data_IF_934705358473
#
_entry.id   IF_934705358473
#
_cell.length_a   1.000
_cell.length_b   1.000
_cell.length_c   1.000
_cell.angle_alpha   90.00
_cell.angle_beta   90.00
_cell.angle_gamma   90.00
#
_symmetry.space_group_name_H-M   'P 1'
#
loop_
_entity.id
_entity.type
_entity.pdbx_description
1 polymer ?
#
# COMPACT_ATOMS: atom_id res chain seq x y z
N UNK A 1 -4.45 -7.45 38.03
CA UNK A 1 -3.42 -7.51 36.82
C UNK A 1 -4.65 -7.62 36.11
N UNK A 2 -5.25 -6.98 35.33
CA UNK A 2 -6.58 -7.31 34.30
C UNK A 2 -5.35 -6.49 32.71
N UNK A 3 -4.61 -7.07 31.93
CA UNK A 3 -3.68 -6.37 31.16
C UNK A 3 -4.26 -7.22 30.08
N UNK A 4 -5.43 -7.47 29.68
CA UNK A 4 -5.92 -8.60 28.57
C UNK A 4 -7.15 -8.35 27.51
N UNK A 5 -7.56 -6.63 27.57
CA UNK A 5 -8.25 -6.20 27.47
C UNK A 5 -8.34 -4.97 26.36
N UNK A 6 -6.84 -4.62 25.47
CA UNK A 6 -7.57 -3.81 24.86
C UNK A 6 -6.83 -3.97 23.35
N UNK A 7 -6.82 -5.21 22.58
CA UNK A 7 -6.39 -5.51 21.82
C UNK A 7 -7.63 -5.93 20.27
N UNK A 8 -8.85 -5.63 21.28
CA UNK A 8 -9.95 -6.05 20.35
C UNK A 8 -10.49 -4.97 19.16
N UNK A 9 -10.24 -5.57 17.83
CA UNK A 9 -10.34 -4.44 16.58
C UNK A 9 -9.02 -3.92 15.96
N UNK A 10 -8.27 -4.55 15.89
CA UNK A 10 -7.45 -4.19 14.63
C UNK A 10 -8.13 -4.36 13.33
N UNK A 11 -8.72 -3.42 12.57
CA UNK A 11 -9.76 -3.38 11.27
C UNK A 11 -8.86 -3.94 10.58
N UNK A 12 -9.19 -4.82 9.75
CA UNK A 12 -8.69 -6.00 8.64
C UNK A 12 -9.11 -4.71 7.84
N UNK A 13 -8.04 -4.20 6.98
CA UNK A 13 -8.19 -3.52 5.65
C UNK A 13 -7.46 -4.37 4.53
N UNK A 14 -8.87 -4.15 3.71
CA UNK A 14 -8.83 -5.13 2.22
C UNK A 14 -8.04 -3.90 1.10
N UNK A 15 -6.62 -4.13 0.36
CA UNK A 15 -6.31 -2.92 -0.40
C UNK A 15 -6.21 -4.07 -1.75
N UNK A 16 -6.46 -3.40 -2.79
CA UNK A 16 -5.76 -4.35 -4.50
C UNK A 16 -4.65 -3.81 -4.76
N UNK A 17 -3.98 -4.30 -5.17
CA UNK A 17 -2.60 -3.90 -5.60
C UNK A 17 -2.43 -4.39 -6.82
N UNK A 18 -1.90 -4.24 -8.44
CA UNK A 18 -2.63 -4.84 -9.51
C UNK A 18 -3.39 -5.42 -9.73
N UNK A 19 -4.73 -5.10 -9.14
CA UNK A 19 -5.63 -5.95 -9.28
C UNK A 19 -5.61 -7.16 -9.11
N UNK A 20 -4.93 -7.76 -7.69
CA UNK A 20 -4.51 -8.36 -6.70
C UNK A 20 -4.73 -8.07 -4.67
N UNK A 21 -5.82 -8.75 -4.84
CA UNK A 21 -6.53 -8.47 -3.53
C UNK A 21 -5.25 -8.81 -1.97
N UNK A 22 -5.43 -7.88 -1.32
CA UNK A 22 -4.62 -8.59 0.07
C UNK A 22 -5.15 -7.68 1.46
N UNK A 23 -5.23 -8.26 2.50
CA UNK A 23 -5.78 -8.10 3.67
C UNK A 23 -4.64 -7.90 4.71
N UNK A 24 -4.54 -6.71 5.05
CA UNK A 24 -3.19 -6.08 6.21
C UNK A 24 -4.45 -5.45 7.43
N UNK A 25 -3.18 -5.44 9.03
CA UNK A 25 -4.16 -5.20 10.06
C UNK A 25 -3.29 -3.66 10.61
N UNK A 26 -2.67 -3.54 9.46
CA UNK A 26 -2.08 -2.09 10.13
C UNK A 26 -2.88 -1.17 9.01
N UNK A 27 -3.05 -0.15 9.23
CA UNK A 27 -3.81 0.76 8.39
C UNK A 27 -2.81 1.71 8.07
N UNK A 28 -1.88 2.19 8.44
CA UNK A 28 -0.25 3.09 7.70
C UNK A 28 0.68 2.03 7.42
N UNK A 29 1.09 2.02 6.09
CA UNK A 29 2.41 1.18 5.71
C UNK A 29 3.10 1.74 4.93
N UNK A 30 4.26 1.65 4.54
CA UNK A 30 5.12 2.25 3.69
C UNK A 30 4.72 1.76 2.07
N UNK A 31 4.89 3.00 1.37
CA UNK A 31 5.21 2.06 -0.07
C UNK A 31 5.77 0.98 -0.37
N UNK A 32 7.07 1.07 -0.04
CA UNK A 32 7.90 -0.26 -0.14
C UNK A 32 7.40 -1.82 0.27
N UNK A 33 6.85 -1.29 1.39
CA UNK A 33 5.93 -2.46 2.12
C UNK A 33 5.40 -3.12 1.32
N UNK A 34 4.15 -2.36 1.07
CA UNK A 34 3.36 -2.59 -0.37
C UNK A 34 3.32 -3.53 -1.08
N UNK A 35 4.71 -2.76 -2.39
CA UNK A 35 5.49 -3.22 -3.32
C UNK A 35 5.84 -4.76 -2.91
N UNK A 36 6.45 -4.96 -1.61
CA UNK A 36 7.05 -6.30 -1.50
C UNK A 36 5.78 -7.04 -1.24
N UNK A 37 4.48 -6.94 -0.72
CA UNK A 37 3.56 -7.41 -0.49
C UNK A 37 3.08 -8.25 -1.81
N UNK A 38 3.08 -7.25 -2.72
CA UNK A 38 3.11 -7.51 -3.78
C UNK A 38 3.88 -8.55 -4.60
N UNK A 39 5.48 -8.49 -4.40
CA UNK A 39 6.59 -9.43 -4.81
C UNK A 39 6.74 -8.61 -5.85
N UNK A 40 6.85 -7.18 -5.61
CA UNK A 40 7.23 -6.36 -6.06
C UNK A 40 8.27 -5.59 -5.60
N UNK A 41 10.16 -5.35 -6.41
CA UNK A 41 11.15 -4.30 -5.73
C UNK A 41 10.96 -2.84 -5.70
N UNK A 42 11.16 -2.18 -4.52
CA UNK A 42 10.59 -1.38 -4.42
C UNK A 42 11.61 -0.25 -4.92
N UNK A 43 13.03 -0.30 -5.19
CA UNK A 43 14.15 -0.32 -6.03
C UNK A 43 13.59 0.24 -7.63
N UNK A 44 12.55 -0.84 -8.22
CA UNK A 44 12.28 -0.32 -9.19
C UNK A 44 11.23 -0.13 -9.65
N UNK A 45 10.50 -0.13 -8.98
CA UNK A 45 8.67 0.21 -8.33
C UNK A 45 8.52 1.45 -7.72
N UNK A 46 7.86 2.72 -7.69
CA UNK A 46 6.82 3.46 -6.89
C UNK A 46 5.15 2.84 -6.78
N UNK A 47 4.99 2.60 -5.99
CA UNK A 47 3.21 2.49 -5.54
C UNK A 47 2.34 3.53 -5.93
N UNK A 48 1.26 3.56 -7.22
CA UNK A 48 0.52 4.37 -7.38
C UNK A 48 -0.68 4.04 -6.33
N UNK A 49 -1.27 5.18 -5.75
CA UNK A 49 -2.92 5.00 -5.14
C UNK A 49 -3.97 5.24 -6.53
N UNK A 50 -4.87 4.62 -6.78
CA UNK A 50 -5.55 4.94 -7.60
C UNK A 50 -7.07 5.57 -7.14
N UNK A 51 -7.13 7.05 -7.10
CA UNK A 51 -8.19 7.94 -6.69
C UNK A 51 -9.34 7.76 -7.37
N UNK A 52 -10.54 7.70 -6.78
CA UNK A 52 -12.05 7.95 -7.53
C UNK A 52 -11.88 8.85 -8.97
N UNK A 53 -10.88 10.10 -8.78
CA UNK A 53 -11.34 11.27 -9.42
C UNK A 53 -9.94 11.56 -10.40
N UNK A 54 -9.50 10.01 -10.92
CA UNK A 54 -8.61 9.80 -12.26
C UNK A 54 -7.28 10.46 -12.09
N UNK A 55 -6.77 10.77 -11.11
CA UNK A 55 -5.38 10.84 -11.25
C UNK A 55 -4.26 10.01 -10.43
N UNK A 56 -3.91 9.12 -10.54
CA UNK A 56 -3.44 8.18 -9.60
C UNK A 56 -1.96 8.84 -9.11
N UNK A 57 -1.82 9.12 -7.43
CA UNK A 57 -1.60 9.18 -6.91
C UNK A 57 0.12 8.50 -6.49
N UNK A 58 1.08 9.04 -7.13
CA UNK A 58 2.65 8.21 -7.04
C UNK A 58 2.78 8.46 -5.44
N UNK A 59 3.57 7.29 -4.82
CA UNK A 59 4.26 7.26 -3.76
C UNK A 59 5.53 6.46 -3.94
N UNK A 60 6.48 7.45 -3.63
CA UNK A 60 8.11 6.39 -3.20
C UNK A 60 8.20 5.59 -2.09
N UNK A 61 9.10 4.67 -2.50
CA UNK A 61 9.34 3.49 -1.28
C UNK A 61 9.22 3.71 0.03
N UNK A 62 9.73 4.94 0.79
CA UNK A 62 9.52 5.28 1.84
C UNK A 62 8.42 6.04 2.56
N UNK A 63 8.01 6.58 1.64
CA UNK A 63 6.68 6.77 1.98
C UNK A 63 5.54 6.17 2.69
N UNK A 64 4.68 6.60 3.73
CA UNK A 64 4.03 5.92 4.66
C UNK A 64 2.93 6.62 4.17
N UNK A 65 1.91 5.51 4.20
CA UNK A 65 0.29 5.50 3.10
C UNK A 65 -0.65 5.04 4.59
N UNK A 66 -1.96 5.87 4.88
CA UNK A 66 -2.76 5.43 5.22
C UNK A 66 -3.58 4.67 4.07
N UNK A 67 -3.50 3.39 4.78
CA UNK A 67 -4.17 2.63 3.77
C UNK A 67 -5.82 2.63 4.43
N UNK A 68 -6.87 2.44 3.38
CA UNK A 68 -8.64 2.39 3.72
C UNK A 68 -8.60 1.15 3.01
N UNK A 69 -9.92 0.31 3.82
CA UNK A 69 -10.82 -0.39 3.23
C UNK A 69 -11.26 -0.40 2.12
N UNK A 70 -10.75 -1.27 0.67
CA UNK A 70 -11.25 -1.03 -0.78
C UNK A 70 -10.22 -0.06 -1.32
N UNK A 71 -9.52 0.35 -1.30
CA UNK A 71 -8.06 1.03 -1.60
C UNK A 71 -7.25 0.47 -2.36
N UNK A 72 -7.04 1.00 -3.79
CA UNK A 72 -6.98 0.29 -5.27
C UNK A 72 -5.67 1.13 -5.26
N UNK A 73 -4.31 0.36 -5.46
CA UNK A 73 -3.08 1.15 -5.73
C UNK A 73 -2.75 0.24 -7.12
N UNK A 74 -1.04 0.69 -7.78
CA UNK A 74 -0.47 -0.08 -9.10
C UNK A 74 0.37 0.06 -8.91
N UNK A 75 1.63 -0.61 -9.20
CA UNK A 75 2.99 -0.47 -9.38
C UNK A 75 3.40 0.43 -10.88
N UNK A 76 3.83 1.30 -10.52
CA UNK A 76 4.69 2.36 -11.31
C UNK A 76 5.97 2.08 -11.43
N UNK A 77 6.50 1.85 -12.82
CA UNK A 77 7.54 1.10 -13.10
C UNK A 77 8.65 2.72 -13.01
N UNK A 78 9.46 2.88 -12.18
CA UNK A 78 10.89 3.81 -12.34
C UNK A 78 10.91 4.05 -14.03
N UNK A 79 10.70 4.99 -14.37
CA UNK A 79 10.66 5.29 -16.22
C UNK A 79 12.11 5.33 -16.17
N UNK A 80 13.13 4.73 -16.53
CA UNK A 80 14.21 5.42 -16.81
C UNK A 80 14.26 6.94 -17.88
N UNK A 81 15.63 7.90 -17.38
CA UNK A 81 15.37 8.90 -18.23
C UNK A 81 16.28 8.21 -19.14
N UNK A 82 14.83 7.83 -20.77
CA UNK A 82 15.86 7.96 -21.87
C UNK A 82 17.06 8.91 -21.89
N UNK A 83 18.24 8.53 -22.06
CA UNK A 83 19.32 8.68 -22.05
C UNK A 83 19.52 9.62 -23.51
#
# INVERSE_FOLDING_TARGET
MNDEQEHEKRKKVTITIDGQSFVTRDDDQEAASLLRLAGVDPAQYDLAKINRHGEPKVYRDEKVIDLKDGDAFVTVRHSAPVA
#
